data_IF_840391727931
#
_entry.id   IF_840391727931
#
_cell.length_a   1.000
_cell.length_b   1.000
_cell.length_c   1.000
_cell.angle_alpha   90.00
_cell.angle_beta   90.00
_cell.angle_gamma   90.00
#
_symmetry.space_group_name_H-M   'P 1'
#
loop_
_entity.id
_entity.type
_entity.pdbx_description
1 polymer ?
#
# COMPACT_ATOMS: atom_id res chain seq x y z
N UNK A 1 32.21 -71.77 -9.22
CA UNK A 1 31.90 -72.60 -10.87
C UNK A 1 32.09 -71.09 -11.75
N UNK A 2 33.57 -70.79 -12.51
CA UNK A 2 34.15 -70.28 -13.56
C UNK A 2 33.02 -69.42 -14.45
N UNK A 3 33.76 -68.33 -14.64
CA UNK A 3 34.25 -68.07 -15.80
C UNK A 3 33.93 -67.79 -17.00
N UNK A 4 34.17 -66.72 -17.64
CA UNK A 4 35.12 -65.92 -18.89
C UNK A 4 34.58 -64.29 -18.88
N UNK A 5 35.17 -63.34 -19.34
CA UNK A 5 36.40 -62.79 -19.79
C UNK A 5 35.76 -62.59 -21.34
N UNK A 6 35.29 -61.41 -21.71
CA UNK A 6 36.12 -61.54 -23.15
C UNK A 6 36.47 -59.69 -23.20
N UNK A 7 37.42 -59.21 -23.20
CA UNK A 7 38.05 -58.06 -24.01
C UNK A 7 37.94 -58.12 -25.62
N UNK A 8 37.57 -56.54 -25.67
CA UNK A 8 38.30 -56.14 -27.42
C UNK A 8 38.42 -54.45 -27.25
N UNK A 9 39.28 -54.87 -27.60
CA UNK A 9 40.02 -53.23 -27.66
C UNK A 9 40.17 -52.72 -29.19
N UNK A 10 40.00 -51.69 -29.60
CA UNK A 10 40.37 -50.92 -31.05
C UNK A 10 39.73 -49.97 -30.71
N UNK A 11 39.78 -48.49 -31.53
CA UNK A 11 41.24 -47.62 -31.88
C UNK A 11 40.98 -46.57 -32.02
N UNK A 12 42.27 -45.47 -31.66
CA UNK A 12 41.94 -44.37 -31.72
C UNK A 12 41.75 -43.46 -32.96
N UNK A 13 41.23 -42.27 -33.14
CA UNK A 13 40.93 -41.40 -34.30
C UNK A 13 40.55 -40.12 -33.83
N UNK A 14 42.45 -39.72 -34.23
CA UNK A 14 42.36 -37.92 -33.54
C UNK A 14 42.06 -37.51 -34.25
N UNK A 15 41.05 -36.60 -34.99
CA UNK A 15 40.78 -35.49 -35.70
C UNK A 15 40.68 -33.64 -34.70
N UNK A 16 42.02 -33.28 -35.25
CA UNK A 16 42.10 -31.94 -34.60
C UNK A 16 41.01 -31.08 -35.47
N UNK A 17 40.15 -30.57 -35.16
CA UNK A 17 39.92 -28.95 -35.97
C UNK A 17 39.77 -27.94 -34.97
N UNK A 18 40.84 -26.88 -35.02
CA UNK A 18 40.86 -26.00 -34.32
C UNK A 18 39.27 -24.69 -35.26
N UNK A 19 38.72 -24.71 -34.23
CA UNK A 19 37.71 -23.85 -34.09
C UNK A 19 37.86 -22.47 -33.52
N UNK A 20 38.30 -21.58 -33.95
CA UNK A 20 38.07 -19.80 -33.60
C UNK A 20 36.91 -19.83 -32.87
N UNK A 21 36.13 -20.00 -31.94
CA UNK A 21 35.32 -19.55 -30.94
C UNK A 21 35.40 -18.33 -30.44
N UNK A 22 34.68 -17.41 -31.00
CA UNK A 22 33.92 -15.72 -30.55
C UNK A 22 33.91 -16.16 -29.05
N UNK A 23 33.88 -15.61 -28.29
CA UNK A 23 33.10 -15.80 -27.08
C UNK A 23 32.43 -14.16 -27.23
N UNK A 24 31.28 -14.81 -28.00
CA UNK A 24 30.03 -13.61 -27.82
C UNK A 24 29.31 -13.86 -26.54
N UNK A 25 29.41 -12.49 -25.05
CA UNK A 25 28.40 -12.93 -24.41
C UNK A 25 27.35 -12.94 -24.80
N UNK A 26 26.66 -14.08 -24.77
CA UNK A 26 25.32 -13.82 -25.10
C UNK A 26 24.50 -13.54 -23.54
N UNK A 27 24.11 -11.77 -23.66
CA UNK A 27 23.59 -11.76 -22.83
C UNK A 27 21.86 -12.38 -23.57
N UNK A 28 21.45 -13.27 -23.30
CA UNK A 28 20.42 -13.77 -22.94
C UNK A 28 18.87 -12.37 -22.98
N UNK A 29 18.77 -11.85 -23.92
CA UNK A 29 17.42 -10.91 -24.07
C UNK A 29 15.94 -12.48 -23.54
N UNK A 30 15.60 -11.85 -22.71
CA UNK A 30 14.51 -12.46 -21.88
C UNK A 30 13.27 -12.01 -23.71
N UNK A 31 13.06 -13.14 -24.21
CA UNK A 31 11.96 -13.07 -25.41
C UNK A 31 10.70 -12.73 -24.70
N UNK A 32 10.51 -11.53 -24.47
CA UNK A 32 9.43 -10.77 -23.92
C UNK A 32 8.10 -11.26 -25.40
N UNK A 33 7.34 -11.64 -25.56
CA UNK A 33 6.08 -11.44 -25.76
C UNK A 33 5.51 -10.35 -26.53
N UNK A 34 5.40 -10.18 -27.45
CA UNK A 34 5.22 -8.09 -27.58
C UNK A 34 3.58 -8.48 -28.24
N UNK A 35 3.08 -9.20 -28.33
CA UNK A 35 1.83 -9.93 -29.27
C UNK A 35 1.24 -10.49 -29.05
N UNK A 36 0.04 -10.64 -28.47
CA UNK A 36 -1.23 -11.66 -27.56
C UNK A 36 -2.41 -12.34 -28.71
N UNK A 37 -1.78 -13.14 -29.48
CA UNK A 37 -2.15 -13.75 -30.81
C UNK A 37 -3.59 -14.44 -30.33
N UNK A 38 -3.27 -15.34 -29.12
CA UNK A 38 -4.24 -16.83 -28.81
C UNK A 38 -4.98 -15.85 -27.31
N UNK A 39 -5.82 -16.79 -26.95
CA UNK A 39 -6.65 -16.19 -26.00
C UNK A 39 -5.59 -17.10 -24.49
N UNK A 40 -5.77 -15.40 -23.46
CA UNK A 40 -4.93 -15.81 -22.56
C UNK A 40 -6.05 -15.09 -21.34
N UNK A 41 -5.75 -16.10 -20.04
CA UNK A 41 -6.12 -15.70 -19.24
C UNK A 41 -5.16 -15.25 -17.94
N UNK A 42 -5.50 -14.34 -17.27
CA UNK A 42 -4.83 -13.71 -16.05
C UNK A 42 -5.62 -13.83 -14.56
N UNK A 43 -4.87 -13.72 -13.43
CA UNK A 43 -5.65 -13.65 -12.53
C UNK A 43 -5.20 -12.54 -11.68
N UNK A 44 -5.90 -11.77 -10.81
CA UNK A 44 -5.66 -10.15 -10.19
C UNK A 44 -6.36 -11.04 -8.68
N UNK A 45 -5.46 -11.32 -7.86
CA UNK A 45 -5.66 -10.68 -6.50
C UNK A 45 -5.44 -9.56 -5.75
N UNK A 46 -6.80 -9.06 -5.43
CA UNK A 46 -7.02 -7.70 -4.44
C UNK A 46 -8.65 -7.96 -3.46
N UNK A 47 -7.81 -6.67 -2.64
CA UNK A 47 -8.45 -6.36 -1.78
C UNK A 47 -9.70 -5.23 -1.28
N UNK A 48 -10.10 -4.94 -2.67
CA UNK A 48 -11.07 -3.75 -3.09
C UNK A 48 -12.20 -4.06 -2.41
N UNK A 49 -13.18 -3.66 -2.24
CA UNK A 49 -14.44 -3.40 -1.67
C UNK A 49 -15.50 -2.28 -1.54
N UNK A 50 -16.74 -2.66 -1.71
CA UNK A 50 -17.74 -1.47 -2.34
C UNK A 50 -17.30 -1.05 -3.71
N UNK A 51 -17.39 0.49 -3.53
CA UNK A 51 -16.95 1.33 -4.46
C UNK A 51 -15.91 1.06 -5.43
N UNK A 52 -14.80 0.71 -3.98
CA UNK A 52 -13.95 0.55 -4.78
C UNK A 52 -13.27 -1.00 -5.77
N UNK A 53 -14.35 -1.77 -5.20
CA UNK A 53 -14.33 -3.27 -6.18
C UNK A 53 -15.23 -2.94 -7.31
N UNK A 54 -16.31 -2.09 -6.85
CA UNK A 54 -17.01 -1.61 -8.72
C UNK A 54 -16.27 -1.10 -9.77
N UNK A 55 -15.37 -0.11 -8.95
CA UNK A 55 -14.63 0.76 -9.94
C UNK A 55 -13.79 -0.21 -10.52
N UNK A 56 -13.06 -1.00 -9.95
CA UNK A 56 -12.03 -2.35 -10.34
C UNK A 56 -12.76 -2.93 -11.44
N UNK A 57 -13.41 -3.43 -11.12
CA UNK A 57 -14.37 -4.15 -12.00
C UNK A 57 -14.66 -3.55 -13.10
N UNK A 58 -15.22 -2.30 -13.43
CA UNK A 58 -15.63 -1.11 -14.11
C UNK A 58 -14.62 -0.98 -15.59
N UNK A 59 -13.58 -0.80 -14.92
CA UNK A 59 -12.48 -0.71 -15.24
C UNK A 59 -11.19 -2.27 -15.92
N UNK A 60 -11.66 -3.21 -15.38
CA UNK A 60 -11.02 -4.46 -16.02
C UNK A 60 -11.92 -4.82 -16.75
N UNK A 61 -13.29 -4.69 -16.98
CA UNK A 61 -14.04 -4.69 -18.48
C UNK A 61 -14.50 -3.85 -19.54
N UNK A 62 -13.67 -3.15 -19.41
CA UNK A 62 -13.04 -2.24 -19.96
C UNK A 62 -11.59 -2.20 -21.23
N UNK A 63 -10.89 -3.01 -19.97
CA UNK A 63 -9.44 -3.51 -20.14
C UNK A 63 -9.98 -4.50 -21.45
N UNK A 64 -10.67 -5.67 -21.00
CA UNK A 64 -11.18 -6.83 -21.57
C UNK A 64 -11.95 -6.48 -23.23
N UNK A 65 -12.76 -5.48 -23.11
CA UNK A 65 -13.29 -4.92 -24.37
C UNK A 65 -12.66 -4.72 -25.58
N UNK A 66 -11.75 -3.60 -24.86
CA UNK A 66 -10.63 -3.63 -25.92
C UNK A 66 -8.96 -4.38 -26.42
N UNK A 67 -9.19 -5.44 -25.31
CA UNK A 67 -7.87 -6.79 -25.56
C UNK A 67 -9.28 -7.88 -25.59
N UNK A 68 -8.98 -8.22 -26.43
CA UNK A 68 -10.65 -9.60 -26.61
C UNK A 68 -9.48 -10.88 -26.57
N UNK A 69 -8.46 -11.12 -26.31
CA UNK A 69 -7.48 -12.10 -26.58
C UNK A 69 -7.53 -12.60 -24.90
N UNK A 70 -7.62 -11.33 -24.44
CA UNK A 70 -6.94 -11.00 -22.71
C UNK A 70 -8.14 -11.29 -21.71
N UNK A 71 -8.30 -11.80 -20.75
CA UNK A 71 -9.11 -12.23 -20.24
C UNK A 71 -8.77 -11.89 -18.51
N UNK A 72 -9.53 -11.07 -17.67
CA UNK A 72 -9.41 -11.13 -16.15
C UNK A 72 -9.64 -11.44 -15.29
N UNK A 73 -9.38 -12.63 -14.97
CA UNK A 73 -10.09 -13.14 -13.52
C UNK A 73 -9.88 -11.94 -12.01
N UNK A 74 -10.72 -11.17 -11.57
CA UNK A 74 -10.46 -10.17 -10.34
C UNK A 74 -11.20 -11.61 -9.46
N UNK A 75 -9.75 -11.41 -8.05
CA UNK A 75 -10.37 -12.71 -7.07
C UNK A 75 -10.33 -12.10 -5.30
N UNK A 76 -11.19 -11.67 -5.35
CA UNK A 76 -11.38 -10.75 -4.03
C UNK A 76 -10.71 -11.39 -3.25
N UNK A 77 -9.81 -10.84 -2.07
CA UNK A 77 -9.49 -11.47 -0.55
C UNK A 77 -9.85 -10.84 0.77
N UNK A 78 -10.64 -10.02 0.35
CA UNK A 78 -11.74 -9.54 1.80
C UNK A 78 -11.13 -8.18 2.29
N UNK A 79 -9.70 -8.61 2.70
CA UNK A 79 -9.13 -7.14 3.38
C UNK A 79 -7.24 -7.65 2.76
N UNK A 80 -6.49 -6.19 2.95
CA UNK A 80 -5.12 -5.94 2.80
C UNK A 80 -4.37 -6.99 3.70
N UNK A 81 -5.02 -7.09 5.15
CA UNK A 81 -4.20 -8.67 5.96
C UNK A 81 -4.55 -10.14 5.61
N UNK A 82 -5.76 -9.76 5.16
CA UNK A 82 -6.26 -11.58 4.36
C UNK A 82 -5.45 -11.56 3.09
N UNK A 83 -5.31 -10.88 2.25
CA UNK A 83 -4.75 -10.75 0.79
C UNK A 83 -3.29 -10.89 0.83
N UNK A 84 -2.74 -10.21 2.52
CA UNK A 84 -0.69 -10.33 2.62
C UNK A 84 -0.88 -11.86 3.18
N UNK A 85 -1.52 -12.12 4.11
CA UNK A 85 -1.56 -13.63 4.68
C UNK A 85 -1.72 -14.84 3.42
N UNK A 86 -2.03 -14.40 2.80
CA UNK A 86 -2.43 -15.37 1.23
C UNK A 86 -1.13 -15.32 0.53
N UNK A 87 -0.86 -13.77 0.22
CA UNK A 87 0.23 -14.16 -0.65
C UNK A 87 1.84 -14.55 0.33
N UNK A 88 1.88 -14.36 1.58
CA UNK A 88 2.73 -14.94 2.51
C UNK A 88 2.63 -16.50 2.35
N UNK A 89 1.15 -17.23 2.74
CA UNK A 89 1.65 -18.89 2.72
C UNK A 89 1.58 -19.49 1.23
N UNK A 90 1.32 -18.59 0.05
CA UNK A 90 1.35 -19.07 -1.27
C UNK A 90 2.90 -19.34 -1.79
N UNK A 91 3.80 -18.62 -1.68
CA UNK A 91 5.21 -18.10 -1.69
C UNK A 91 6.04 -19.30 -1.67
N UNK A 92 5.27 -20.52 -0.94
CA UNK A 92 5.99 -21.94 -0.71
C UNK A 92 5.87 -22.43 -1.96
N UNK A 93 4.40 -22.11 -2.56
CA UNK A 93 4.80 -22.87 -3.91
C UNK A 93 3.85 -22.29 -5.29
N UNK A 94 4.89 -20.95 -5.69
CA UNK A 94 5.28 -20.47 -6.89
C UNK A 94 4.00 -20.29 -7.80
N UNK A 95 4.12 -21.79 -8.23
CA UNK A 95 2.98 -22.19 -9.65
C UNK A 95 1.43 -21.65 -8.68
N UNK A 96 1.10 -21.78 -7.50
CA UNK A 96 -0.12 -21.64 -7.25
C UNK A 96 -0.77 -19.61 -6.85
N UNK A 97 0.50 -19.17 -6.90
CA UNK A 97 0.68 -17.55 -7.17
C UNK A 97 -0.29 -16.98 -8.33
N UNK A 98 -1.03 -15.50 -8.22
CA UNK A 98 -2.11 -15.44 -9.15
C UNK A 98 -0.90 -14.67 -10.24
N UNK A 99 -1.54 -14.73 -11.21
CA UNK A 99 -0.79 -13.73 -12.39
C UNK A 99 -0.39 -12.34 -11.92
N UNK A 100 -0.47 -11.64 -10.99
CA UNK A 100 -0.73 -10.50 -10.49
C UNK A 100 -1.21 -10.02 -8.86
N UNK A 101 -0.80 -9.18 -8.51
CA UNK A 101 -1.39 -8.58 -7.31
C UNK A 101 -1.16 -7.26 -7.07
N UNK A 102 -1.93 -7.14 -6.30
CA UNK A 102 -1.50 -5.62 -5.77
C UNK A 102 -1.13 -5.73 -4.47
N UNK A 103 -0.03 -5.23 -4.11
CA UNK A 103 0.56 -5.27 -2.42
C UNK A 103 1.55 -4.03 -2.20
N UNK A 104 2.21 -3.80 -0.84
CA UNK A 104 2.67 -3.01 -0.26
C UNK A 104 4.10 -3.42 -0.60
N UNK A 105 5.18 -2.29 -0.97
CA UNK A 105 6.58 -2.50 -0.93
C UNK A 105 7.10 -3.35 -0.48
N UNK A 106 6.79 -3.17 1.53
CA UNK A 106 7.60 -4.11 2.20
C UNK A 106 6.89 -5.78 2.47
N UNK A 107 5.67 -6.01 2.29
CA UNK A 107 5.33 -6.78 1.78
C UNK A 107 5.91 -8.22 0.91
N UNK A 108 6.59 -7.58 -0.16
CA UNK A 108 6.91 -7.94 -1.32
C UNK A 108 8.56 -8.55 -1.35
N UNK A 109 9.40 -7.96 -0.38
CA UNK A 109 10.63 -7.83 -0.53
C UNK A 109 10.96 -9.05 -0.27
N UNK A 110 11.19 -10.36 0.68
CA UNK A 110 11.03 -11.55 0.22
C UNK A 110 11.00 -11.92 -0.59
N UNK A 111 9.44 -11.51 -1.39
CA UNK A 111 9.31 -12.18 -2.77
C UNK A 111 10.09 -12.04 -3.96
N UNK A 112 10.76 -10.87 -3.83
CA UNK A 112 11.52 -10.15 -4.52
C UNK A 112 12.61 -10.92 -4.23
N UNK A 113 13.52 -10.90 -3.11
CA UNK A 113 14.72 -11.59 -2.93
C UNK A 113 14.62 -13.16 -3.24
N UNK A 114 13.59 -13.46 -3.58
CA UNK A 114 13.37 -15.32 -3.65
C UNK A 114 13.07 -15.20 -4.99
N UNK A 115 13.60 -14.14 -5.99
CA UNK A 115 12.92 -14.15 -7.10
C UNK A 115 11.31 -14.43 -7.91
N UNK A 116 10.92 -14.05 -7.19
CA UNK A 116 9.15 -14.69 -7.18
C UNK A 116 8.52 -13.63 -7.63
N UNK A 117 9.21 -12.35 -8.08
CA UNK A 117 8.16 -10.88 -9.20
C UNK A 117 9.35 -10.66 -10.11
N UNK A 118 8.61 -10.42 -10.83
CA UNK A 118 9.02 -10.28 -12.36
C UNK A 118 9.49 -8.64 -12.62
N UNK A 119 10.59 -8.51 -12.64
CA UNK A 119 11.32 -7.08 -12.79
C UNK A 119 10.95 -6.48 -14.31
N UNK A 120 10.62 -5.34 -14.06
CA UNK A 120 9.91 -4.78 -15.10
C UNK A 120 10.44 -3.52 -15.91
N UNK A 121 11.67 -3.67 -15.43
CA UNK A 121 12.40 -2.41 -16.29
C UNK A 121 12.51 -2.78 -18.06
N UNK A 122 12.68 -4.15 -18.62
CA UNK A 122 12.76 -4.71 -19.70
C UNK A 122 11.40 -4.26 -20.33
N UNK A 123 10.42 -4.54 -19.32
CA UNK A 123 8.86 -4.38 -20.31
C UNK A 123 8.84 -2.76 -20.50
N UNK A 124 9.07 -1.72 -19.34
CA UNK A 124 8.57 -0.79 -19.00
C UNK A 124 9.55 0.23 -20.68
N UNK A 125 10.56 -0.82 -20.78
CA UNK A 125 11.38 0.46 -21.94
C UNK A 125 10.99 -0.53 -23.25
N UNK A 126 10.00 -1.50 -23.39
CA UNK A 126 10.16 -2.08 -24.46
C UNK A 126 9.86 -1.32 -25.86
N UNK A 127 10.20 -1.21 -26.72
CA UNK A 127 10.08 -0.82 -28.07
C UNK A 127 8.71 -0.85 -28.64
N UNK A 128 7.84 -2.06 -27.97
CA UNK A 128 6.52 -2.31 -28.91
C UNK A 128 5.75 -2.46 -27.59
N UNK A 129 5.50 -2.63 -26.43
CA UNK A 129 5.01 -2.74 -25.38
C UNK A 129 4.86 -1.84 -24.66
N UNK A 130 5.77 -1.09 -24.24
CA UNK A 130 6.56 -0.49 -23.12
C UNK A 130 6.01 1.14 -23.13
N UNK A 131 5.90 1.77 -21.94
CA UNK A 131 5.21 2.90 -21.53
C UNK A 131 5.79 4.18 -22.70
N UNK A 132 5.14 4.88 -23.58
CA UNK A 132 5.07 6.05 -23.98
C UNK A 132 5.58 6.94 -22.74
N UNK A 133 4.81 7.34 -21.69
CA UNK A 133 4.47 8.22 -21.18
C UNK A 133 5.02 8.08 -19.32
N UNK A 134 5.57 6.76 -19.36
CA UNK A 134 6.17 6.44 -18.11
C UNK A 134 6.53 7.48 -16.66
N UNK A 135 7.32 8.34 -17.46
CA UNK A 135 7.46 9.62 -16.19
C UNK A 135 6.70 10.79 -15.81
N UNK A 136 5.21 10.43 -16.51
CA UNK A 136 4.12 11.09 -16.41
C UNK A 136 2.99 10.48 -14.71
N UNK A 137 3.79 9.38 -14.31
CA UNK A 137 3.83 8.80 -12.99
C UNK A 137 4.70 9.64 -12.23
N UNK A 138 4.03 10.08 -10.85
CA UNK A 138 4.87 10.88 -10.07
C UNK A 138 5.81 10.23 -9.53
N UNK A 139 7.17 10.76 -10.24
CA UNK A 139 8.42 10.61 -9.29
C UNK A 139 8.61 9.79 -7.93
N UNK A 140 7.54 10.35 -7.10
CA UNK A 140 7.80 9.55 -5.76
C UNK A 140 7.30 8.26 -5.12
N UNK A 141 6.57 7.55 -6.24
CA UNK A 141 5.45 7.10 -6.23
C UNK A 141 6.57 5.93 -7.26
N UNK A 142 7.05 6.56 -8.34
CA UNK A 142 7.86 5.51 -9.03
C UNK A 142 9.37 5.25 -8.12
N UNK A 143 9.75 5.98 -7.30
CA UNK A 143 10.85 5.38 -7.14
C UNK A 143 10.97 4.59 -5.94
N UNK A 144 9.21 4.63 -4.91
CA UNK A 144 8.76 3.79 -4.32
C UNK A 144 9.20 2.35 -4.63
N UNK A 145 9.00 1.92 -6.12
CA UNK A 145 8.77 0.38 -6.48
C UNK A 145 9.70 0.13 -6.89
N UNK A 146 10.91 0.67 -6.49
CA UNK A 146 11.99 0.16 -7.02
C UNK A 146 13.11 -0.68 -5.55
N UNK A 147 13.15 -1.61 -5.91
CA UNK A 147 14.03 -2.69 -5.01
C UNK A 147 15.31 -3.58 -5.56
N UNK A 148 16.61 -2.74 -4.64
CA UNK A 148 17.53 -3.76 -4.78
C UNK A 148 17.95 -3.13 -7.10
N UNK A 149 18.05 -2.01 -6.84
CA UNK A 149 17.98 -0.75 -8.74
C UNK A 149 17.19 -1.61 -9.41
N UNK A 150 16.00 -2.19 -9.37
CA UNK A 150 15.44 -2.32 -10.11
C UNK A 150 13.68 -2.41 -10.10
N UNK A 151 12.76 -2.34 -11.20
CA UNK A 151 11.58 -1.36 -10.76
C UNK A 151 10.81 -3.34 -10.69
N UNK A 152 10.02 -3.39 -10.05
CA UNK A 152 8.96 -4.55 -9.76
C UNK A 152 7.80 -3.99 -9.23
N UNK A 153 7.31 -3.24 -9.51
CA UNK A 153 5.37 -2.52 -9.19
C UNK A 153 5.47 -1.54 -10.49
N UNK A 154 4.39 -1.61 -10.51
CA UNK A 154 3.99 0.21 -11.31
C UNK A 154 3.14 0.37 -10.10
N UNK A 155 2.98 1.81 -9.70
CA UNK A 155 2.50 2.50 -8.93
C UNK A 155 0.40 2.70 -9.55
N UNK A 156 -0.42 2.07 -8.59
CA UNK A 156 -1.74 1.97 -8.62
C UNK A 156 -3.02 2.97 -7.34
N UNK A 157 -2.97 2.36 -6.39
CA UNK A 157 -4.13 2.62 -5.63
C UNK A 157 -3.05 4.11 -4.58
N UNK A 158 -2.53 4.93 -4.57
CA UNK A 158 -2.07 5.62 -3.73
C UNK A 158 -2.93 6.48 -2.61
N UNK A 159 -2.40 6.51 -1.92
CA UNK A 159 -3.23 7.78 -0.62
C UNK A 159 -2.36 8.00 0.70
N UNK A 160 -3.00 8.47 1.36
CA UNK A 160 -2.32 9.20 3.15
C UNK A 160 -3.19 9.13 3.62
N UNK A 161 -3.27 9.83 4.85
CA UNK A 161 -4.20 9.62 5.82
C UNK A 161 -4.58 11.30 5.94
N UNK A 162 -5.91 11.82 6.43
CA UNK A 162 -6.36 12.68 6.45
C UNK A 162 -7.30 13.09 7.78
N UNK A 163 -7.50 14.17 8.33
CA UNK A 163 -8.56 14.76 9.41
C UNK A 163 -9.94 14.51 8.78
N UNK A 164 -11.04 13.95 9.21
CA UNK A 164 -12.43 13.60 8.85
C UNK A 164 -13.03 14.49 10.11
N UNK A 165 -14.15 15.29 10.19
CA UNK A 165 -14.62 15.85 10.98
C UNK A 165 -16.04 16.38 10.93
N UNK A 166 -16.97 15.93 11.90
CA UNK A 166 -18.49 16.88 11.67
C UNK A 166 -18.27 18.41 11.71
N UNK A 167 -18.25 18.80 10.47
CA UNK A 167 -18.53 20.38 10.39
C UNK A 167 -19.04 20.90 11.25
N UNK A 168 -20.57 20.41 11.32
CA UNK A 168 -21.72 20.76 11.45
C UNK A 168 -21.52 21.23 12.95
N UNK A 169 -21.14 19.99 13.84
CA UNK A 169 -20.51 20.06 15.45
C UNK A 169 -19.44 20.60 15.58
N UNK A 170 -18.50 21.31 14.82
CA UNK A 170 -17.31 22.00 15.45
C UNK A 170 -18.16 23.51 15.29
N UNK A 171 -18.55 23.72 13.94
CA UNK A 171 -19.13 24.94 14.06
C UNK A 171 -19.92 25.33 14.72
N UNK A 172 -20.73 24.69 15.38
CA UNK A 172 -21.78 24.75 16.48
C UNK A 172 -21.50 25.09 18.06
N UNK A 173 -20.41 24.38 17.91
CA UNK A 173 -19.40 24.68 19.04
C UNK A 173 -18.65 25.92 18.77
N UNK A 174 -18.26 26.57 17.75
CA UNK A 174 -17.35 27.49 17.31
C UNK A 174 -15.64 27.26 17.52
N UNK A 175 -15.62 25.96 17.20
CA UNK A 175 -14.00 25.22 16.88
C UNK A 175 -13.58 24.98 15.49
N UNK A 176 -12.49 25.35 14.96
CA UNK A 176 -11.96 25.41 14.06
C UNK A 176 -11.27 24.13 13.64
N UNK A 177 -10.89 23.42 12.59
CA UNK A 177 -10.62 21.93 12.03
C UNK A 177 -8.89 22.54 12.83
N UNK A 178 -8.69 21.17 13.45
CA UNK A 178 -7.13 21.32 13.96
C UNK A 178 -6.27 21.08 12.67
N UNK A 179 -4.60 21.87 13.26
CA UNK A 179 -3.72 21.68 11.93
C UNK A 179 -2.21 21.11 12.69
N UNK A 180 -2.59 20.80 14.35
CA UNK A 180 -1.66 20.42 15.00
C UNK A 180 -1.98 19.15 15.71
N UNK A 181 -1.21 18.08 16.14
CA UNK A 181 -1.85 17.43 17.68
C UNK A 181 -2.34 17.82 18.26
N UNK A 182 -1.61 19.04 18.92
CA UNK A 182 -1.65 19.50 20.47
C UNK A 182 -2.78 20.10 20.34
N UNK A 183 -3.66 20.71 19.15
CA UNK A 183 -4.99 21.17 18.69
C UNK A 183 -5.67 19.89 18.24
N UNK A 184 -5.53 18.95 18.20
CA UNK A 184 -6.45 17.97 17.95
C UNK A 184 -6.77 17.43 19.19
N UNK A 185 -6.14 17.45 20.18
CA UNK A 185 -6.10 17.08 21.58
C UNK A 185 -6.80 18.38 22.35
N UNK A 186 -6.82 18.97 21.75
CA UNK A 186 -7.65 20.50 22.82
C UNK A 186 -8.84 20.47 21.93
N UNK A 187 -9.30 20.16 20.60
CA UNK A 187 -10.63 19.81 20.11
C UNK A 187 -11.47 18.99 20.51
N UNK A 188 -10.59 17.99 20.36
CA UNK A 188 -11.15 16.67 20.71
C UNK A 188 -11.62 16.45 22.25
N UNK A 189 -11.00 17.42 23.12
CA UNK A 189 -11.03 17.17 24.92
C UNK A 189 -12.22 18.50 24.78
N UNK A 190 -12.04 19.13 24.48
CA UNK A 190 -13.43 20.79 24.55
C UNK A 190 -15.09 20.00 23.57
N UNK A 191 -14.95 18.79 22.98
CA UNK A 191 -15.71 18.20 22.14
C UNK A 191 -16.64 17.16 23.07
N UNK A 192 -15.53 16.81 23.72
CA UNK A 192 -15.55 15.71 24.80
C UNK A 192 -16.99 16.18 26.24
N UNK A 193 -15.88 17.25 26.31
CA UNK A 193 -16.69 18.32 27.79
C UNK A 193 -17.77 18.52 27.58
N UNK A 194 -18.06 19.67 26.18
CA UNK A 194 -19.47 19.98 25.95
C UNK A 194 -20.77 19.18 25.42
N UNK A 195 -20.08 17.73 24.75
CA UNK A 195 -21.42 16.96 24.23
C UNK A 195 -21.18 15.58 24.89
N UNK A 196 -20.54 15.00 25.63
CA UNK A 196 -20.22 13.79 26.05
C UNK A 196 -19.39 13.06 24.44
N UNK A 197 -19.52 13.09 23.47
CA UNK A 197 -19.08 12.24 22.10
C UNK A 197 -17.49 12.62 22.40
N UNK A 198 -16.80 11.04 21.57
CA UNK A 198 -15.80 10.94 21.89
C UNK A 198 -15.10 12.21 20.89
N UNK A 199 -13.98 12.88 21.50
CA UNK A 199 -13.75 13.79 20.37
C UNK A 199 -12.86 13.31 18.73
N UNK A 200 -11.28 12.71 19.22
CA UNK A 200 -10.78 12.32 18.51
C UNK A 200 -10.78 10.31 18.14
N UNK A 201 -10.01 10.02 16.85
CA UNK A 201 -9.23 8.88 17.31
C UNK A 201 -8.84 8.62 15.38
N UNK A 202 -7.81 7.41 15.72
CA UNK A 202 -7.17 7.19 14.34
C UNK A 202 -7.27 5.80 13.97
N UNK A 203 -7.67 5.45 12.59
CA UNK A 203 -7.89 4.29 12.20
C UNK A 203 -6.39 3.16 12.15
N UNK A 204 -5.28 3.82 12.66
CA UNK A 204 -4.50 2.68 12.37
C UNK A 204 -3.57 2.94 13.29
N UNK A 205 -3.53 2.20 14.62
CA UNK A 205 -2.27 2.74 15.55
C UNK A 205 -1.00 2.88 14.61
N UNK A 206 -0.46 1.92 14.18
CA UNK A 206 0.98 1.46 13.36
C UNK A 206 1.20 2.94 12.64
N UNK A 207 0.32 3.28 11.57
CA UNK A 207 0.44 4.77 11.28
C UNK A 207 0.56 5.72 12.02
N UNK A 208 -0.17 5.71 13.13
CA UNK A 208 -0.21 6.57 14.07
C UNK A 208 0.90 6.52 14.65
N UNK A 209 1.62 5.90 15.44
CA UNK A 209 2.50 5.31 16.15
C UNK A 209 3.75 6.43 14.85
N UNK A 210 4.30 5.46 14.39
CA UNK A 210 5.18 5.89 12.73
C UNK A 210 5.39 7.48 12.41
N UNK A 211 4.03 8.42 12.35
CA UNK A 211 3.60 9.26 12.17
C UNK A 211 4.10 10.53 13.08
N UNK A 212 3.67 9.80 14.32
CA UNK A 212 4.39 10.34 15.97
C UNK A 212 5.59 10.84 15.66
N UNK A 213 5.96 9.35 15.74
CA UNK A 213 7.58 9.73 15.58
C UNK A 213 8.45 10.46 14.85
N UNK A 214 8.16 10.19 13.68
CA UNK A 214 8.72 10.75 11.87
C UNK A 214 8.43 12.32 12.24
N UNK A 215 7.16 13.06 13.27
CA UNK A 215 6.95 14.27 13.49
C UNK A 215 8.34 14.72 14.28
N UNK A 216 8.66 14.00 15.51
CA UNK A 216 9.80 14.25 16.36
C UNK A 216 11.33 14.41 16.11
N UNK A 217 11.48 13.50 14.54
CA UNK A 217 12.43 13.89 13.96
C UNK A 217 13.10 12.65 14.08
N UNK A 218 12.53 11.29 14.15
CA UNK A 218 12.99 9.93 14.67
C UNK A 218 12.50 9.32 12.93
N UNK A 219 13.29 8.31 12.84
CA UNK A 219 12.82 7.04 12.13
C UNK A 219 12.39 5.94 12.22
N UNK A 220 11.47 5.26 12.18
CA UNK A 220 11.35 4.24 12.20
C UNK A 220 12.06 2.92 11.53
N UNK A 221 13.18 2.70 12.09
CA UNK A 221 14.08 1.35 11.54
C UNK A 221 14.69 0.58 12.93
N UNK A 222 15.70 -0.19 12.61
CA UNK A 222 16.34 -1.25 13.13
C UNK A 222 17.07 -0.60 14.83
N UNK A 223 17.01 1.15 14.13
CA UNK A 223 18.50 1.53 15.02
C UNK A 223 17.31 2.59 15.86
N UNK A 224 16.01 2.72 15.75
CA UNK A 224 15.59 3.33 16.66
C UNK A 224 15.47 3.04 18.13
N UNK A 225 15.30 3.97 18.49
CA UNK A 225 15.14 3.59 20.37
C UNK A 225 13.95 3.89 21.08
N UNK A 226 13.06 2.69 20.83
CA UNK A 226 11.85 2.35 20.96
C UNK A 226 11.51 3.00 22.15
N UNK A 227 12.25 2.89 23.20
CA UNK A 227 12.01 3.24 25.06
C UNK A 227 12.66 5.18 25.08
N UNK A 228 13.03 5.65 23.51
CA UNK A 228 13.40 6.98 24.05
C UNK A 228 11.99 7.84 24.16
N UNK A 229 12.43 8.89 24.02
CA UNK A 229 11.11 10.39 24.37
C UNK A 229 10.24 9.98 23.35
N UNK A 230 10.28 9.97 22.23
CA UNK A 230 9.69 10.33 21.15
C UNK A 230 8.63 9.06 21.09
N UNK A 231 9.02 7.62 21.34
CA UNK A 231 8.27 6.77 21.77
C UNK A 231 7.18 6.89 22.93
N UNK A 232 7.87 7.70 24.30
CA UNK A 232 7.36 7.44 25.10
C UNK A 232 5.94 8.96 25.55
N UNK A 233 6.29 9.60 24.28
CA UNK A 233 5.34 10.62 23.98
C UNK A 233 4.70 10.37 23.02
N UNK A 234 4.48 9.71 21.92
CA UNK A 234 3.72 9.08 21.04
C UNK A 234 2.45 8.20 21.67
N UNK A 235 2.98 7.33 22.87
CA UNK A 235 1.83 6.27 23.64
C UNK A 235 1.51 7.44 24.52
N UNK A 236 2.13 8.12 25.44
CA UNK A 236 1.32 8.84 26.36
C UNK A 236 0.43 9.83 25.60
N UNK A 237 0.26 10.62 24.65
CA UNK A 237 -0.47 11.55 23.91
C UNK A 237 -1.61 10.77 23.53
N UNK A 238 -1.59 9.42 22.89
CA UNK A 238 -2.95 8.86 22.97
C UNK A 238 -3.58 8.28 24.22
N UNK A 239 -2.70 7.65 24.99
CA UNK A 239 -2.76 7.37 25.85
C UNK A 239 -3.61 7.91 27.05
N UNK A 240 -3.28 9.29 27.45
CA UNK A 240 -4.05 10.83 28.33
C UNK A 240 -5.06 10.23 27.42
N UNK A 241 -5.31 10.52 26.06
CA UNK A 241 -6.71 10.58 25.47
C UNK A 241 -7.98 9.94 25.98
N UNK A 242 -7.57 8.81 25.92
CA UNK A 242 -8.39 7.48 26.75
C UNK A 242 -8.41 7.49 27.85
N UNK A 243 -7.97 7.73 28.47
CA UNK A 243 -8.10 8.21 29.85
C UNK A 243 -8.96 8.87 30.43
N UNK A 244 -8.90 10.37 29.61
CA UNK A 244 -9.50 11.21 29.52
C UNK A 244 -10.83 11.30 29.19
N UNK A 245 -11.20 9.79 27.77
CA UNK A 245 -12.10 9.73 27.51
C UNK A 245 -12.04 10.68 26.01
N UNK A 246 -11.51 11.22 25.54
CA UNK A 246 -11.47 12.21 23.99
C UNK A 246 -11.21 11.51 23.21
N UNK A 247 -10.02 10.57 23.61
CA UNK A 247 -9.97 9.63 22.21
C UNK A 247 -10.08 7.92 22.49
N UNK A 248 -10.57 7.70 21.53
CA UNK A 248 -10.57 5.69 21.30
C UNK A 248 -10.02 5.67 20.02
N UNK A 249 -9.77 4.22 20.07
CA UNK A 249 -9.18 3.27 19.06
C UNK A 249 -10.49 2.81 18.16
N UNK A 250 -10.06 2.02 17.32
CA UNK A 250 -11.18 1.74 16.29
C UNK A 250 -11.65 0.44 16.64
N UNK A 251 -10.22 -0.50 17.11
CA UNK A 251 -11.11 -1.78 18.02
C UNK A 251 -11.40 -2.27 16.84
N UNK A 252 -13.09 -3.08 17.20
CA UNK A 252 -13.83 -3.98 16.68
C UNK A 252 -14.59 -3.23 15.43
N UNK A 253 -14.61 -1.74 15.70
CA UNK A 253 -15.02 -1.02 14.20
C UNK A 253 -14.18 -1.09 13.27
N UNK A 254 -12.61 -1.41 13.26
CA UNK A 254 -11.78 -1.55 12.10
C UNK A 254 -11.44 -0.57 11.91
N UNK A 255 -12.74 0.42 11.72
CA UNK A 255 -12.90 1.95 11.05
C UNK A 255 -13.38 2.82 11.61
N UNK A 256 -13.18 4.05 11.85
CA UNK A 256 -13.81 5.12 12.07
C UNK A 256 -15.09 5.58 11.95
N UNK A 257 -14.64 5.46 10.21
CA UNK A 257 -16.14 5.81 9.56
C UNK A 257 -17.30 5.40 9.45
N UNK A 258 -17.81 4.47 10.47
CA UNK A 258 -19.11 3.63 11.12
C UNK A 258 -19.59 4.59 12.36
N UNK A 259 -18.62 4.65 13.29
CA UNK A 259 -18.65 5.74 14.57
C UNK A 259 -18.69 7.07 14.30
N UNK A 260 -18.00 7.19 13.60
CA UNK A 260 -18.30 8.96 13.30
C UNK A 260 -19.78 8.98 12.32
N UNK A 261 -19.91 8.71 11.00
CA UNK A 261 -21.25 8.39 10.89
C UNK A 261 -22.58 8.32 11.64
N UNK A 262 -22.10 7.46 12.84
CA UNK A 262 -23.11 7.36 14.20
C UNK A 262 -23.14 8.39 14.69
N UNK A 263 -22.35 9.12 14.75
CA UNK A 263 -21.90 10.82 15.51
C UNK A 263 -21.57 9.91 16.93
N UNK A 264 -20.70 9.05 16.90
CA UNK A 264 -20.11 9.22 18.25
C UNK A 264 -19.11 8.80 18.43
N UNK A 265 -17.80 9.61 17.25
CA UNK A 265 -16.67 9.97 17.16
C UNK A 265 -16.88 11.33 16.14
N UNK A 266 -16.80 12.60 16.77
CA UNK A 266 -16.59 13.94 16.62
C UNK A 266 -15.91 13.95 15.03
N UNK A 267 -14.23 13.55 15.45
CA UNK A 267 -13.32 13.62 14.28
C UNK A 267 -12.20 12.11 13.92
N UNK A 268 -12.06 11.84 12.96
CA UNK A 268 -11.17 10.73 12.79
C UNK A 268 -9.98 11.16 11.96
N UNK A 269 -8.66 10.36 12.05
CA UNK A 269 -7.78 10.43 11.11
C UNK A 269 -8.07 9.00 10.39
N UNK A 270 -7.71 8.84 9.36
CA UNK A 270 -8.09 7.87 8.13
C UNK A 270 -7.78 8.08 6.51
N UNK A 271 -7.69 7.11 5.95
CA UNK A 271 -7.23 7.06 4.73
C UNK A 271 -8.13 7.98 4.21
N UNK A 272 -8.02 8.74 2.65
CA UNK A 272 -8.32 9.40 1.92
C UNK A 272 -9.09 8.64 0.87
N UNK A 273 -8.98 7.55 1.18
CA UNK A 273 -9.63 6.55 -0.19
C UNK A 273 -10.77 5.87 0.44
N UNK A 274 -10.85 6.32 1.97
CA UNK A 274 -11.97 6.09 2.87
C UNK A 274 -13.58 7.12 2.30
N UNK A 275 -13.03 8.11 1.06
CA UNK A 275 -14.28 8.99 1.00
C UNK A 275 -15.46 8.86 0.48
N UNK A 276 -15.79 7.76 -0.06
CA UNK A 276 -17.19 7.05 -0.09
C UNK A 276 -17.66 6.25 0.33
N UNK A 277 -16.78 5.63 1.85
CA UNK A 277 -17.71 5.16 2.67
C UNK A 277 -17.89 5.91 3.96
N UNK A 278 -17.55 7.31 3.69
CA UNK A 278 -17.90 8.51 4.78
C UNK A 278 -19.03 9.20 4.23
N UNK A 279 -18.79 9.65 3.30
CA UNK A 279 -20.03 10.24 2.56
C UNK A 279 -21.48 9.27 2.40
N UNK A 280 -21.08 7.95 2.33
CA UNK A 280 -22.78 6.88 2.17
C UNK A 280 -22.57 7.02 3.39
N UNK A 281 -21.77 6.71 4.58
CA UNK A 281 -22.30 6.32 6.06
C UNK A 281 -22.84 7.48 6.56
N UNK A 282 -22.71 8.44 6.04
CA UNK A 282 -23.36 9.66 7.42
C UNK A 282 -24.41 9.95 6.29
N UNK A 283 -24.57 10.02 4.87
CA UNK A 283 -25.80 9.72 4.17
C UNK A 283 -26.77 11.44 4.54
N UNK A 284 -25.51 12.59 4.43
CA UNK A 284 -26.18 14.02 4.59
C UNK A 284 -26.93 14.27 6.05
N UNK A 285 -26.68 13.35 6.85
CA UNK A 285 -26.94 13.59 8.62
C UNK A 285 -26.35 15.18 9.22
N UNK A 286 -24.93 15.12 8.69
CA UNK A 286 -24.44 16.82 8.96
C UNK A 286 -23.51 16.89 7.70
N UNK A 287 -23.07 17.97 7.89
CA UNK A 287 -21.71 18.52 6.77
C UNK A 287 -20.72 17.94 7.02
N UNK A 288 -19.96 17.12 6.19
CA UNK A 288 -18.94 16.54 6.73
C UNK A 288 -17.37 17.59 6.09
N UNK A 289 -17.06 17.76 7.04
CA UNK A 289 -15.41 18.60 6.91
C UNK A 289 -13.98 17.52 6.21
N UNK A 290 -13.11 18.18 5.62
CA UNK A 290 -12.22 17.18 5.77
C UNK A 290 -10.69 18.05 5.58
N UNK A 291 -9.77 17.75 6.07
CA UNK A 291 -8.28 18.75 6.20
C UNK A 291 -7.34 17.80 6.21
N UNK A 292 -6.37 18.38 5.73
CA UNK A 292 -4.88 17.57 6.34
C UNK A 292 -4.77 16.87 7.55
N UNK A 293 -4.02 15.79 7.61
CA UNK A 293 -3.30 15.21 8.85
C UNK A 293 -2.90 16.59 9.92
N UNK A 294 -3.13 17.13 10.74
CA UNK A 294 -2.66 17.83 11.38
C UNK A 294 -0.88 17.71 11.93
N UNK A 295 -0.01 17.38 11.04
CA UNK A 295 1.18 17.53 11.44
C UNK A 295 1.95 17.54 9.96
N UNK A 296 3.22 18.05 10.18
CA UNK A 296 4.12 18.01 8.56
C UNK A 296 4.45 16.91 7.84
N UNK A 297 4.67 15.64 8.60
CA UNK A 297 5.06 14.55 7.72
C UNK A 297 3.30 13.79 7.83
N UNK A 298 3.54 12.90 6.92
CA UNK A 298 2.15 11.85 6.47
C UNK A 298 2.75 10.78 5.87
N UNK A 299 2.49 9.92 6.40
CA UNK A 299 2.22 8.20 6.27
C UNK A 299 1.92 8.82 4.50
N UNK A 300 2.66 8.04 3.28
CA UNK A 300 2.08 7.23 2.17
C UNK A 300 1.73 6.08 2.47
N UNK A 301 0.12 5.87 1.66
CA UNK A 301 -0.03 4.83 1.76
C UNK A 301 -0.73 4.11 0.70
N UNK A 302 -0.96 2.98 0.33
CA UNK A 302 -1.92 2.83 -0.99
C UNK A 302 -0.78 1.57 -1.52
N UNK A 303 -1.12 0.43 -2.55
CA UNK A 303 -0.61 -0.36 -3.06
C UNK A 303 0.13 -0.34 -4.36
N UNK A 304 0.51 -1.01 -4.68
CA UNK A 304 1.36 -1.18 -6.31
C UNK A 304 0.76 -2.22 -6.75
N UNK A 305 0.65 -2.93 -8.12
CA UNK A 305 0.58 -3.89 -8.94
C UNK A 305 1.84 -4.56 -9.47
N UNK A 306 1.62 -5.56 -9.24
CA UNK A 306 3.32 -6.70 -9.17
C UNK A 306 2.85 -8.05 -10.09
N UNK A 307 3.53 -8.08 -10.52
CA UNK A 307 3.51 -9.35 -11.50
C UNK A 307 4.12 -10.77 -11.06
N UNK A 308 3.87 -11.80 -10.70
CA UNK A 308 4.76 -12.96 -10.58
C UNK A 308 5.41 -13.34 -11.69
N UNK A 309 6.81 -13.99 -10.63
CA UNK A 309 7.93 -14.48 -12.24
C UNK A 309 7.02 -15.94 -12.58
N UNK A 310 6.71 -16.70 -12.09
CA UNK A 310 5.88 -18.25 -12.23
C UNK A 310 4.68 -18.13 -13.90
N UNK A 311 4.18 -16.85 -14.13
CA UNK A 311 3.08 -16.55 -15.05
C UNK A 311 4.56 -16.77 -16.38
N UNK A 312 3.57 -17.41 -17.21
CA UNK A 312 4.12 -17.84 -18.76
C UNK A 312 4.33 -16.42 -19.39
N UNK A 313 4.81 -16.10 -20.43
CA UNK A 313 5.26 -15.20 -21.12
C UNK A 313 4.21 -14.62 -22.19
N UNK A 314 3.39 -14.89 -22.37
CA UNK A 314 1.93 -14.37 -22.60
C UNK A 314 1.51 -13.61 -21.12
N UNK A 315 1.18 -14.34 -20.38
CA UNK A 315 0.79 -13.56 -19.14
C UNK A 315 1.54 -12.61 -18.49
N UNK A 316 2.58 -12.38 -18.28
CA UNK A 316 3.20 -11.56 -18.04
C UNK A 316 3.56 -10.81 -19.02
N UNK A 317 2.86 -10.53 -20.46
CA UNK A 317 2.92 -9.12 -21.53
C UNK A 317 1.28 -8.80 -20.97
N UNK A 318 0.39 -9.83 -20.86
CA UNK A 318 -1.12 -9.30 -20.55
C UNK A 318 -0.98 -8.57 -19.52
N UNK A 319 -0.57 -9.32 -18.49
CA UNK A 319 -0.60 -8.61 -16.73
C UNK A 319 -0.23 -7.29 -17.32
N UNK A 320 1.27 -6.91 -17.68
CA UNK A 320 1.93 -5.75 -18.23
C UNK A 320 1.09 -4.44 -19.19
N UNK A 321 0.25 -5.21 -20.06
CA UNK A 321 -1.08 -4.40 -20.53
C UNK A 321 -1.95 -4.16 -19.69
N UNK A 322 -2.28 -4.86 -19.21
CA UNK A 322 -3.46 -4.61 -17.87
C UNK A 322 -2.64 -3.48 -17.20
N UNK A 323 -1.72 -3.61 -16.47
CA UNK A 323 -0.77 -2.58 -15.82
C UNK A 323 -1.15 -1.22 -16.19
N UNK A 324 -0.74 -1.07 -17.57
CA UNK A 324 -0.50 0.11 -18.35
C UNK A 324 -1.94 0.87 -18.45
N UNK A 325 -3.01 0.00 -18.85
CA UNK A 325 -4.17 0.72 -19.13
C UNK A 325 -4.60 0.84 -17.47
N UNK A 326 -4.67 0.13 -16.25
CA UNK A 326 -5.22 0.41 -15.45
C UNK A 326 -4.48 2.03 -14.73
N UNK A 327 -2.76 1.79 -14.98
CA UNK A 327 -2.22 3.35 -14.59
C UNK A 327 -2.56 4.42 -15.63
N UNK A 328 -3.26 4.06 -17.00
CA UNK A 328 -3.30 5.20 -17.78
C UNK A 328 -4.40 6.69 -17.57
N UNK A 329 -3.80 7.84 -17.93
CA UNK A 329 -4.80 8.61 -17.66
C UNK A 329 -6.47 8.99 -17.28
N UNK A 330 -6.37 7.84 -18.42
CA UNK A 330 -8.22 8.26 -18.29
C UNK A 330 -8.76 6.92 -17.05
N UNK A 331 -7.97 5.62 -17.03
CA UNK A 331 -8.12 4.74 -16.18
C UNK A 331 -7.91 5.38 -14.52
N UNK A 332 -6.83 6.32 -14.34
CA UNK A 332 -7.12 6.74 -13.04
C UNK A 332 -7.48 8.03 -12.41
N UNK A 333 -8.25 8.74 -13.55
CA UNK A 333 -8.99 10.01 -13.51
C UNK A 333 -10.18 8.96 -13.31
N UNK A 334 -10.39 7.98 -13.62
CA UNK A 334 -12.19 7.14 -13.31
C UNK A 334 -11.77 7.12 -11.92
N UNK A 335 -10.43 6.27 -11.78
CA UNK A 335 -10.47 5.23 -10.71
C UNK A 335 -9.95 6.13 -8.85
N UNK A 336 -9.61 7.62 -9.28
CA UNK A 336 -9.39 8.61 -8.49
C UNK A 336 -10.82 8.95 -8.09
N UNK A 337 -11.70 9.53 -9.22
CA UNK A 337 -13.16 10.10 -9.13
C UNK A 337 -13.82 8.89 -8.54
N UNK A 338 -13.84 7.61 -8.68
CA UNK A 338 -14.77 6.89 -8.10
C UNK A 338 -14.62 6.02 -6.47
N UNK A 339 -13.19 6.27 -6.06
CA UNK A 339 -12.86 6.10 -4.64
C UNK A 339 -12.23 6.27 -4.12
N UNK A 340 -11.69 8.45 -4.39
CA UNK A 340 -10.53 9.09 -3.48
C UNK A 340 -9.30 8.39 -3.44
N UNK A 341 -9.34 7.58 -3.90
CA UNK A 341 -7.52 7.32 -4.20
C UNK A 341 -6.76 8.59 -5.18
N UNK A 342 -5.27 8.90 -4.89
CA UNK A 342 -4.42 9.69 -5.08
C UNK A 342 -4.23 9.43 -6.68
N UNK A 343 -4.77 9.85 -7.80
CA UNK A 343 -3.83 9.58 -9.00
C UNK A 343 -2.64 9.35 -8.79
N UNK A 344 -1.97 8.40 -9.56
CA UNK A 344 -0.41 8.39 -9.72
C UNK A 344 -0.01 9.08 -11.11
N UNK A 345 -0.80 10.11 -11.52
CA UNK A 345 -0.24 10.52 -13.01
C UNK A 345 -0.10 11.82 -12.51
N UNK A 346 0.91 12.85 -12.85
CA UNK A 346 0.57 14.20 -12.17
C UNK A 346 -0.45 14.84 -13.67
N UNK A 347 -0.78 14.39 -14.79
CA UNK A 347 -1.55 15.19 -15.84
C UNK A 347 -2.83 14.95 -15.35
N UNK A 348 -3.06 14.01 -14.17
CA UNK A 348 -4.37 13.68 -13.98
C UNK A 348 -4.44 14.67 -12.46
N UNK A 349 -3.39 14.78 -12.02
CA UNK A 349 -3.73 15.61 -10.68
C UNK A 349 -3.75 17.03 -11.34
N UNK A 350 -3.23 17.36 -12.17
CA UNK A 350 -3.36 18.97 -12.93
C UNK A 350 -4.46 19.00 -13.65
N UNK A 351 -5.22 18.03 -14.00
CA UNK A 351 -6.52 17.95 -15.18
C UNK A 351 -7.51 18.52 -14.12
N UNK A 352 -8.33 19.56 -15.24
CA UNK A 352 -9.44 20.55 -14.91
C UNK A 352 -10.79 19.07 -14.23
N UNK A 353 -10.62 18.47 -14.79
CA UNK A 353 -11.09 17.00 -15.02
C UNK A 353 -11.27 16.13 -13.34
N UNK A 354 -10.27 16.23 -13.26
CA UNK A 354 -9.87 15.83 -11.42
C UNK A 354 -10.07 16.74 -10.51
N UNK A 355 -9.66 18.74 -10.79
CA UNK A 355 -9.84 18.97 -10.14
C UNK A 355 -11.43 19.32 -9.51
N UNK A 356 -12.27 19.21 -10.41
CA UNK A 356 -13.66 19.66 -10.76
C UNK A 356 -14.81 18.37 -10.50
N UNK A 357 -13.99 17.44 -10.15
CA UNK A 357 -14.75 15.95 -10.03
C UNK A 357 -15.80 15.56 -9.00
N UNK A 358 -15.86 16.67 -8.00
CA UNK A 358 -16.97 16.76 -6.64
C UNK A 358 -16.11 16.16 -5.42
N UNK A 359 -15.06 15.61 -5.37
CA UNK A 359 -14.72 14.82 -4.11
C UNK A 359 -14.42 16.27 -2.55
N UNK A 360 -14.33 15.57 -1.85
CA UNK A 360 -14.38 16.57 -0.53
C UNK A 360 -12.65 16.32 -0.58
N UNK A 361 -12.40 15.36 -1.14
CA UNK A 361 -10.64 15.25 -0.74
C UNK A 361 -10.02 16.00 -2.20
N UNK A 362 -10.06 16.05 -2.71
CA UNK A 362 -9.65 16.80 -4.42
C UNK A 362 -8.92 17.97 -3.79
N UNK A 363 -9.74 19.46 -3.25
CA UNK A 363 -9.69 20.80 -3.08
C UNK A 363 -8.48 20.76 -2.19
N UNK A 364 -7.93 19.31 -0.64
CA UNK A 364 -6.82 19.76 -0.12
C UNK A 364 -5.80 18.88 -0.46
N UNK A 365 -5.68 17.94 -1.36
CA UNK A 365 -5.06 16.94 -1.60
C UNK A 365 -3.41 17.31 -1.98
N UNK A 366 -3.43 18.76 -2.68
CA UNK A 366 -1.99 19.33 -2.67
C UNK A 366 -1.23 19.84 -1.62
N UNK A 367 -1.84 20.31 -0.37
CA UNK A 367 -1.58 20.43 0.66
C UNK A 367 -1.31 19.05 1.82
N UNK A 368 -2.62 17.93 1.41
CA UNK A 368 -2.55 16.38 2.40
C UNK A 368 -1.21 15.82 1.80
N UNK A 369 -0.89 16.01 -0.03
CA UNK A 369 0.37 15.23 0.43
C UNK A 369 1.82 15.68 0.02
N UNK A 370 2.03 16.96 0.56
CA UNK A 370 2.90 17.74 1.18
C UNK A 370 4.01 16.72 2.27
N UNK A 371 5.38 16.69 2.54
CA UNK A 371 6.07 15.85 3.65
C UNK A 371 5.56 14.29 3.52
N UNK A 372 4.81 13.59 2.56
CA UNK A 372 4.81 12.43 2.15
C UNK A 372 5.91 11.12 3.07
N UNK A 373 5.93 10.18 3.72
CA UNK A 373 7.02 9.62 3.95
C UNK A 373 6.58 7.64 3.70
N UNK A 374 7.46 7.03 3.06
CA UNK A 374 6.75 5.39 3.25
C UNK A 374 7.32 5.03 4.62
N UNK A 375 7.24 3.84 4.76
CA UNK A 375 8.34 2.96 5.08
C UNK A 375 9.17 2.16 5.17
N UNK A 376 9.89 1.73 5.77
CA UNK A 376 11.48 1.42 4.92
C UNK A 376 11.37 0.21 4.10
N UNK A 377 11.64 0.04 3.05
CA UNK A 377 11.29 -1.47 2.49
C UNK A 377 12.70 -2.39 2.78
N UNK A 378 12.77 -2.99 3.90
CA UNK A 378 13.81 -3.94 4.81
C UNK A 378 13.68 -4.61 5.23
N UNK A 379 14.36 -5.78 5.54
CA UNK A 379 13.87 -6.96 5.94
C UNK A 379 13.69 -6.48 7.54
N UNK A 380 12.19 -7.50 7.71
CA UNK A 380 11.25 -6.95 9.13
C UNK A 380 10.86 -5.85 9.60
N UNK A 381 10.87 -5.23 8.51
CA UNK A 381 9.65 -3.39 8.83
C UNK A 381 8.64 -4.24 8.43
N UNK A 382 8.23 -4.90 8.00
CA UNK A 382 6.21 -5.23 8.12
C UNK A 382 6.13 -5.80 9.43
N UNK A 383 7.14 -6.70 9.81
CA UNK A 383 6.63 -7.52 10.62
C UNK A 383 6.69 -6.08 12.32
N UNK A 384 7.64 -5.67 12.11
CA UNK A 384 7.80 -4.57 13.11
C UNK A 384 6.78 -3.37 13.05
N UNK A 385 6.08 -2.95 12.21
CA UNK A 385 5.41 -2.07 11.65
C UNK A 385 3.78 -2.45 12.70
N UNK A 386 3.75 -3.57 12.46
CA UNK A 386 2.50 -4.41 12.96
C UNK A 386 2.44 -4.69 14.73
N UNK A 387 3.65 -5.19 14.60
CA UNK A 387 3.88 -4.97 16.44
C UNK A 387 3.72 -3.59 16.62
N UNK A 388 4.43 -2.58 16.64
CA UNK A 388 3.82 -1.10 16.99
C UNK A 388 2.01 -1.08 17.02
N UNK A 389 1.02 -1.63 16.37
CA UNK A 389 0.02 -1.26 16.26
C UNK A 389 -0.36 -2.77 17.46
N UNK A 390 0.25 -3.79 17.79
CA UNK A 390 -0.60 -4.51 18.54
C UNK A 390 0.24 -4.05 20.31
N UNK A 391 1.63 -3.66 20.18
CA UNK A 391 2.57 -2.42 21.10
C UNK A 391 0.98 -1.65 21.64
N UNK A 392 0.50 -0.89 20.95
CA UNK A 392 -0.33 0.24 21.09
C UNK A 392 -1.46 0.01 21.21
N UNK A 393 -1.87 -1.19 20.70
CA UNK A 393 -3.52 -1.75 21.52
C UNK A 393 -3.58 -2.43 23.22
N UNK A 394 -2.52 -2.84 23.40
CA UNK A 394 -1.74 -3.95 24.23
C UNK A 394 -1.61 -2.47 25.80
N UNK A 395 -1.37 -1.29 25.11
CA UNK A 395 -1.37 -0.03 26.43
C UNK A 395 -2.39 0.32 26.62
N UNK A 396 -3.00 0.58 25.10
CA UNK A 396 -4.61 2.02 25.60
C UNK A 396 -5.60 0.90 25.94
N UNK A 397 -5.74 -0.61 25.52
CA UNK A 397 -6.56 -1.46 26.57
C UNK A 397 -6.63 -1.53 28.12
N UNK A 398 -5.71 -0.96 28.60
CA UNK A 398 -5.73 -1.32 30.20
C UNK A 398 -4.55 0.45 30.27
N UNK A 399 -5.34 1.46 30.84
CA UNK A 399 -5.00 2.62 31.40
C UNK A 399 -4.31 2.74 32.67
N UNK A 400 -4.05 1.70 33.15
CA UNK A 400 -3.46 1.48 34.75
C UNK A 400 -1.98 0.53 34.44
N UNK A 401 -1.31 0.81 32.96
CA UNK A 401 -0.50 -0.11 32.39
C UNK A 401 0.81 0.84 32.79
N UNK A 402 2.23 0.10 33.03
CA UNK A 402 3.36 0.34 32.90
C UNK A 402 4.04 0.73 31.81
N UNK A 403 3.70 1.97 31.19
CA UNK A 403 4.26 2.56 29.64
C UNK A 403 5.52 2.01 29.29
N UNK A 404 6.35 2.50 30.16
CA UNK A 404 8.12 1.78 30.67
C UNK A 404 8.16 0.33 30.19
N UNK A 405 7.61 -0.33 31.02
CA UNK A 405 7.80 -1.89 30.88
C UNK A 405 7.50 -2.07 29.54
N UNK A 406 6.30 -1.53 29.24
CA UNK A 406 5.72 -2.35 27.74
C UNK A 406 6.69 -2.01 26.85
N UNK A 407 7.19 -0.90 26.56
CA UNK A 407 8.20 -0.06 25.82
C UNK A 407 9.48 -0.83 25.95
N UNK A 408 10.13 -1.80 27.17
CA UNK A 408 10.81 -2.62 26.87
C UNK A 408 10.51 -3.79 26.59
N UNK A 409 9.46 -4.18 26.72
CA UNK A 409 8.78 -5.71 25.83
C UNK A 409 8.80 -5.53 25.03
N UNK A 410 8.08 -4.26 24.01
CA UNK A 410 8.41 -4.07 22.37
C UNK A 410 9.63 -4.13 22.11
N UNK A 411 10.31 -3.60 22.33
CA UNK A 411 12.12 -3.25 22.22
C UNK A 411 13.00 -4.98 21.69
N UNK A 412 12.81 -5.83 23.34
CA UNK A 412 12.70 -7.09 22.77
C UNK A 412 12.30 -7.80 22.05
N UNK A 413 10.74 -7.58 21.33
CA UNK A 413 10.54 -8.03 20.27
C UNK A 413 10.92 -7.61 18.74
N UNK A 414 10.80 -6.38 19.04
CA UNK A 414 12.18 -5.70 17.70
C UNK A 414 13.38 -6.13 17.42
N UNK A 415 13.79 -6.43 18.55
CA UNK A 415 15.36 -6.74 18.38
C UNK A 415 15.30 -8.44 17.90
N UNK A 416 14.07 -9.09 17.91
CA UNK A 416 13.81 -10.10 17.33
C UNK A 416 13.46 -10.52 15.99
N UNK A 417 13.16 -9.50 15.54
CA UNK A 417 12.44 -9.20 13.99
C UNK A 417 13.75 -8.66 12.96
N UNK A 418 14.17 -7.79 13.56
CA UNK A 418 15.31 -6.87 13.12
C UNK A 418 17.17 -7.89 13.58
#
# INVERSE_FOLDING_TARGET
>A
MKLAKNLLVSTLALGLLTGCGSTGNTTTSSDIVTEITEPVEITFWHAMNGAQEESLTKLTDAFMAENANITVTLQNQSSYPDLQQKLTATQASPANLPTLTQAYPDWMLNAVNDGLVLALDEYITNETIGFDDYEDIVEGFRTATVINDKTYAIPFNKSTELLWYNKTLLDGLGLEAPTTLDELATVAQTVQQETGIVGAGFDALSNYYTTYITNEGEVYDADFDVTGQASQDAVNYYLDGVKEGYFRIAGTDKYLSGPFASETVAMFIGSNAGESFVVSGVDGKFEIGVAPFPAKNKIQQGTDLYVFDSATAEQKTAAFEYLKFMTSAESQLTWATDTGYVPVRTSVLESEAYKTNGSLVTPILEEATQGLFTNPVVEGANATYKESATMMEGILADPTIDVASHLEAFKNTLASIW
#
